data_IF_024530364610
#
_entry.id   IF_024530364610
#
_cell.length_a   1.000
_cell.length_b   1.000
_cell.length_c   1.000
_cell.angle_alpha   90.00
_cell.angle_beta   90.00
_cell.angle_gamma   90.00
#
_symmetry.space_group_name_H-M   'P 1'
#
loop_
_entity.id
_entity.type
_entity.pdbx_description
1 polymer ?
#
# COMPACT_ATOMS: atom_id res chain seq x y z
N UNK A 1 10.00 -20.74 -4.28
CA UNK A 1 8.89 -19.76 -4.24
C UNK A 1 8.33 -19.42 -2.71
N UNK A 2 8.68 -19.31 -2.14
CA UNK A 2 8.62 -18.83 -0.58
C UNK A 2 7.43 -17.99 -0.30
N UNK A 3 6.33 -18.66 0.17
CA UNK A 3 4.99 -17.34 0.48
C UNK A 3 5.65 -17.27 1.58
N UNK A 4 5.68 -15.59 1.98
CA UNK A 4 5.78 -14.97 3.20
C UNK A 4 4.71 -14.94 3.92
N UNK A 5 4.45 -13.76 5.19
CA UNK A 5 3.17 -13.68 5.91
C UNK A 5 2.55 -13.13 4.65
N UNK A 6 1.95 -13.46 3.98
CA UNK A 6 1.78 -14.05 3.24
C UNK A 6 0.77 -14.48 2.18
N UNK A 7 0.53 -14.12 1.25
CA UNK A 7 -0.70 -14.13 0.17
C UNK A 7 -1.34 -13.41 -0.41
N UNK A 8 -1.61 -12.10 0.39
CA UNK A 8 -2.19 -10.81 0.10
C UNK A 8 -1.52 -10.34 -1.22
N UNK A 9 -2.17 -10.37 -2.29
CA UNK A 9 -2.25 -9.43 -3.24
C UNK A 9 -1.86 -8.37 -3.74
N UNK A 10 -1.38 -7.43 -3.84
CA UNK A 10 -1.29 -5.62 -3.91
C UNK A 10 -2.46 -5.58 -4.22
N UNK A 11 -3.50 -4.69 -3.81
CA UNK A 11 -4.59 -3.99 -4.34
C UNK A 11 -4.43 -3.25 -5.26
N UNK A 12 -5.24 -2.85 -6.08
CA UNK A 12 -5.12 -1.63 -7.10
C UNK A 12 -6.73 -0.89 -7.03
N UNK A 13 -6.73 -0.01 -6.78
CA UNK A 13 -7.80 0.90 -6.26
C UNK A 13 -8.47 1.58 -7.41
N UNK A 14 -9.60 1.40 -8.55
CA UNK A 14 -9.99 1.62 -9.93
C UNK A 14 -11.31 2.74 -9.26
N UNK A 15 -11.38 3.87 -9.97
CA UNK A 15 -11.89 4.63 -9.31
C UNK A 15 -12.69 5.63 -10.91
N UNK A 16 -14.08 5.08 -11.27
CA UNK A 16 -14.73 5.74 -12.15
C UNK A 16 -16.14 6.06 -12.02
N UNK A 17 -17.01 6.87 -12.32
CA UNK A 17 -18.60 7.37 -12.24
C UNK A 17 -19.09 6.07 -13.42
N UNK A 18 -18.62 5.77 -14.30
CA UNK A 18 -18.70 4.39 -15.09
C UNK A 18 -18.31 2.83 -14.84
N UNK A 19 -18.96 2.48 -14.55
CA UNK A 19 -19.12 1.13 -14.95
C UNK A 19 -18.07 0.46 -16.11
N UNK A 20 -18.95 0.66 -16.95
CA UNK A 20 -17.91 0.09 -18.27
C UNK A 20 -16.55 0.87 -18.47
N UNK A 21 -16.34 1.60 -17.91
CA UNK A 21 -14.67 2.11 -18.01
C UNK A 21 -13.93 1.46 -16.24
N UNK A 22 -14.79 1.13 -16.06
CA UNK A 22 -13.77 0.07 -14.47
C UNK A 22 -14.00 -1.37 -15.21
N UNK A 23 -14.82 -1.54 -15.67
CA UNK A 23 -14.84 -3.11 -16.81
C UNK A 23 -13.64 -3.21 -17.41
N UNK A 24 -13.75 -2.04 -18.11
CA UNK A 24 -12.48 -2.30 -19.21
C UNK A 24 -11.31 -2.10 -18.48
N UNK A 25 -10.60 -1.16 -17.34
CA UNK A 25 -9.87 -1.12 -16.66
C UNK A 25 -9.15 -2.75 -16.04
N UNK A 26 -10.43 -3.33 -15.43
CA UNK A 26 -9.81 -4.85 -14.57
C UNK A 26 -9.59 -5.71 -15.41
N UNK A 27 -10.36 -5.51 -17.03
CA UNK A 27 -10.09 -6.28 -17.95
C UNK A 27 -8.44 -5.89 -18.62
N UNK A 28 -8.26 -4.32 -18.45
CA UNK A 28 -6.47 -4.71 -18.90
C UNK A 28 -5.45 -4.93 -17.78
N UNK A 29 -5.75 -5.07 -16.54
CA UNK A 29 -5.30 -5.22 -15.02
C UNK A 29 -4.93 -6.58 -15.53
N UNK A 30 -5.66 -7.80 -16.10
CA UNK A 30 -5.71 -9.37 -15.99
C UNK A 30 -4.74 -9.63 -16.36
N UNK A 31 -4.37 -10.54 -15.37
CA UNK A 31 -2.68 -11.36 -15.47
C UNK A 31 -1.81 -10.89 -14.84
N UNK A 32 -1.60 -9.49 -14.12
CA UNK A 32 -0.70 -8.86 -13.13
C UNK A 32 -1.14 -9.58 -11.55
N UNK A 33 0.23 -9.71 -11.07
CA UNK A 33 -0.43 -10.07 -10.03
C UNK A 33 -0.88 -9.13 -8.92
N UNK A 34 -1.95 -8.71 -9.05
CA UNK A 34 -2.99 -7.25 -8.42
C UNK A 34 -4.08 -7.81 -8.12
N UNK A 35 -4.69 -7.51 -7.00
CA UNK A 35 -6.09 -7.97 -7.37
C UNK A 35 -6.83 -5.98 -7.22
N UNK A 36 -7.78 -6.03 -8.39
CA UNK A 36 -8.65 -4.83 -8.87
C UNK A 36 -9.87 -4.50 -7.80
N UNK A 37 -9.83 -3.37 -7.43
CA UNK A 37 -10.95 -3.22 -6.31
C UNK A 37 -11.57 -1.98 -7.03
N UNK A 38 -13.05 -1.99 -7.80
CA UNK A 38 -13.55 -0.97 -8.39
C UNK A 38 -14.59 -0.35 -7.64
N UNK A 39 -14.64 0.63 -7.60
CA UNK A 39 -15.60 2.25 -7.00
C UNK A 39 -16.22 3.16 -7.72
N UNK A 40 -17.52 3.31 -7.79
CA UNK A 40 -18.16 4.31 -8.93
C UNK A 40 -18.07 5.90 -8.71
N UNK A 41 -17.02 6.35 -7.02
CA UNK A 41 -16.86 7.88 -6.64
C UNK A 41 -16.01 7.50 -5.89
N UNK A 42 -15.58 8.89 -5.57
CA UNK A 42 -14.34 9.61 -4.70
C UNK A 42 -15.12 9.03 -3.11
N UNK A 43 -16.46 9.36 -2.68
CA UNK A 43 -16.62 9.27 -1.94
C UNK A 43 -16.59 7.25 -1.27
N UNK A 44 -17.03 6.69 -2.27
CA UNK A 44 -16.87 4.96 -2.16
C UNK A 44 -14.95 4.88 -2.33
N UNK A 45 -14.29 5.13 -3.06
CA UNK A 45 -12.67 5.16 -2.71
C UNK A 45 -12.06 5.81 -1.70
N UNK A 46 -12.51 6.97 -0.96
CA UNK A 46 -12.35 7.36 0.68
C UNK A 46 -12.76 6.21 1.61
N UNK A 47 -13.67 5.83 1.38
CA UNK A 47 -14.26 4.72 2.63
C UNK A 47 -13.76 3.00 2.67
N UNK A 48 -13.30 2.48 0.81
CA UNK A 48 -12.43 1.81 0.96
C UNK A 48 -11.04 1.74 1.34
N UNK A 49 -10.68 3.21 1.25
CA UNK A 49 -8.88 3.24 1.73
C UNK A 49 -8.90 3.28 3.19
N UNK A 50 -9.95 3.29 4.32
CA UNK A 50 -9.87 3.05 5.21
C UNK A 50 -10.07 1.50 5.83
N UNK A 51 -10.22 0.70 4.73
CA UNK A 51 -10.56 -1.03 5.29
C UNK A 51 -9.04 -1.56 4.77
N UNK A 52 -8.74 -1.42 3.54
CA UNK A 52 -7.72 -2.16 2.72
C UNK A 52 -6.38 -0.94 1.95
N UNK A 53 -5.25 -1.80 2.05
CA UNK A 53 -4.15 -1.15 1.62
C UNK A 53 -3.99 -1.03 0.40
N UNK A 54 -3.53 0.21 -0.33
CA UNK A 54 -3.15 -0.20 -1.99
C UNK A 54 -2.02 0.47 -2.44
N UNK A 55 -1.85 -0.60 -3.37
CA UNK A 55 -0.54 -0.30 -4.08
C UNK A 55 -0.93 0.71 -4.97
N UNK A 56 -1.58 1.40 -5.83
CA UNK A 56 -1.81 2.44 -6.97
C UNK A 56 -3.58 2.69 -6.80
N UNK A 57 -3.74 3.66 -7.13
CA UNK A 57 -5.29 4.25 -7.24
C UNK A 57 -5.30 4.87 -8.92
N UNK A 58 -5.84 4.27 -9.66
CA UNK A 58 -6.52 4.56 -10.99
C UNK A 58 -7.37 5.51 -10.79
N UNK A 59 -7.61 6.65 -11.02
CA UNK A 59 -8.73 7.74 -10.93
C UNK A 59 -8.94 8.57 -11.51
N UNK A 60 -10.44 8.06 -11.93
CA UNK A 60 -11.42 9.42 -13.16
C UNK A 60 -10.57 10.73 -12.71
N UNK A 61 -10.36 11.76 -13.45
CA UNK A 61 -10.37 13.78 -12.95
C UNK A 61 -11.82 13.83 -12.97
N UNK A 62 -12.27 13.60 -13.66
CA UNK A 62 -13.86 14.11 -13.55
C UNK A 62 -14.78 12.60 -13.28
N UNK A 63 -15.73 13.00 -12.22
CA UNK A 63 -16.35 12.44 -11.95
C UNK A 63 -17.97 13.23 -11.20
N UNK A 64 -18.76 13.50 -10.90
CA UNK A 64 -19.78 13.72 -10.18
C UNK A 64 -19.74 13.78 -9.07
N UNK A 65 -20.31 14.84 -8.25
CA UNK A 65 -20.15 15.04 -6.96
C UNK A 65 -18.76 15.46 -6.43
N UNK A 66 -17.94 14.64 -6.18
CA UNK A 66 -16.57 14.84 -5.72
C UNK A 66 -15.85 14.56 -7.08
N UNK A 67 -15.35 14.80 -7.77
CA UNK A 67 -14.16 15.21 -8.85
C UNK A 67 -12.76 14.63 -8.24
N UNK A 68 -11.92 14.13 -9.44
CA UNK A 68 -10.55 13.22 -9.38
C UNK A 68 -9.30 14.05 -8.31
N UNK A 69 -9.63 15.50 -8.33
CA UNK A 69 -8.84 15.92 -7.94
C UNK A 69 -8.72 16.62 -6.41
N UNK A 70 -10.20 16.65 -6.35
CA UNK A 70 -10.87 16.84 -4.72
C UNK A 70 -10.70 15.24 -4.03
N UNK A 71 -11.01 14.39 -3.96
CA UNK A 71 -10.80 13.36 -4.04
C UNK A 71 -9.27 12.96 -4.02
N UNK A 72 -8.26 13.16 -4.61
CA UNK A 72 -6.54 13.12 -4.36
C UNK A 72 -6.69 14.11 -3.33
N UNK A 73 -7.01 15.06 -3.17
CA UNK A 73 -6.44 16.19 -2.13
C UNK A 73 -6.77 15.20 -0.73
N UNK A 74 -8.01 14.61 -0.68
CA UNK A 74 -8.53 14.25 0.40
C UNK A 74 -7.88 12.99 0.59
N UNK A 75 -7.29 11.80 0.06
CA UNK A 75 -6.37 10.48 0.29
C UNK A 75 -4.90 11.43 0.60
N UNK A 76 -4.11 12.57 -0.28
CA UNK A 76 -3.20 12.82 0.53
C UNK A 76 -2.96 13.67 1.60
N UNK A 77 -4.27 14.19 2.41
CA UNK A 77 -4.15 14.84 3.34
C UNK A 77 -4.28 14.24 4.56
N UNK A 78 -4.47 12.73 4.49
CA UNK A 78 -4.80 11.49 5.50
C UNK A 78 -2.87 10.74 5.15
N UNK A 79 -2.63 10.86 6.71
CA UNK A 79 -1.16 10.51 7.06
C UNK A 79 -1.18 9.06 6.77
N UNK A 80 -2.41 7.93 6.72
CA UNK A 80 -2.39 6.60 6.39
C UNK A 80 -2.40 6.36 4.62
N UNK A 81 -2.69 7.22 4.04
CA UNK A 81 -2.89 7.23 2.61
C UNK A 81 -2.23 8.28 1.77
N UNK A 82 -1.65 8.75 2.18
CA UNK A 82 -1.08 10.27 1.56
C UNK A 82 0.24 9.68 1.13
N UNK A 83 0.46 8.10 1.05
CA UNK A 83 1.76 8.00 0.56
C UNK A 83 1.70 6.97 -0.90
N UNK A 84 0.09 6.31 -0.96
CA UNK A 84 -0.44 5.85 -2.02
C UNK A 84 -0.02 6.78 -3.39
N UNK A 85 0.34 6.10 -4.18
CA UNK A 85 0.39 6.62 -5.26
C UNK A 85 -0.73 6.60 -6.37
N UNK A 86 -1.00 8.11 -7.39
CA UNK A 86 -2.42 8.07 -7.77
C UNK A 86 -1.68 8.62 -9.17
N UNK A 87 -2.42 7.55 -9.84
CA UNK A 87 -2.51 7.95 -11.53
C UNK A 87 -3.86 8.36 -12.16
N UNK A 88 -3.89 9.77 -12.36
CA UNK A 88 -4.96 10.56 -12.83
C UNK A 88 -5.58 9.80 -14.64
N UNK A 89 -6.36 9.65 -14.83
CA UNK A 89 -7.14 8.65 -15.94
C UNK A 89 -7.95 10.31 -16.36
N UNK A 90 -8.02 10.84 -17.28
CA UNK A 90 -8.19 12.35 -17.92
C UNK A 90 -8.77 12.60 -19.67
N UNK A 91 -9.85 12.92 -19.80
CA UNK A 91 -10.02 13.30 -21.02
C UNK A 91 -8.78 14.02 -21.97
N UNK A 92 -8.79 13.46 -23.29
CA UNK A 92 -7.82 14.49 -24.10
C UNK A 92 -7.72 15.50 -24.36
N UNK A 93 -8.90 16.42 -24.02
CA UNK A 93 -9.00 17.93 -24.23
C UNK A 93 -8.68 18.96 -23.53
N UNK A 94 -8.30 18.81 -22.29
CA UNK A 94 -8.11 19.61 -21.78
C UNK A 94 -7.13 20.05 -20.66
N UNK A 95 -6.04 20.51 -21.07
CA UNK A 95 -5.07 21.65 -19.83
C UNK A 95 -3.94 21.12 -19.32
N UNK A 96 -2.87 21.18 -20.24
CA UNK A 96 -1.44 21.36 -19.21
C UNK A 96 -1.41 22.20 -17.73
N UNK A 97 -3.00 22.97 -17.35
CA UNK A 97 -2.98 23.26 -15.96
C UNK A 97 -4.11 21.97 -15.53
N UNK A 98 -4.49 21.32 -16.17
CA UNK A 98 -4.93 19.48 -15.36
C UNK A 98 -3.57 18.75 -14.80
N UNK A 99 -2.82 18.95 -15.76
CA UNK A 99 -1.34 17.93 -15.24
C UNK A 99 -0.62 19.01 -14.19
N UNK A 100 -0.85 20.19 -13.97
CA UNK A 100 -0.17 20.76 -13.30
C UNK A 100 -1.07 21.15 -11.91
N UNK A 101 -2.36 21.05 -11.86
CA UNK A 101 -3.35 20.32 -10.64
C UNK A 101 -3.17 19.10 -9.93
N UNK A 102 -2.68 18.30 -11.04
CA UNK A 102 -2.41 16.90 -10.40
C UNK A 102 -0.63 16.60 -9.72
N UNK A 103 -0.80 17.57 -10.47
CA UNK A 103 1.35 17.42 -9.42
C UNK A 103 1.17 18.20 -7.69
N UNK A 104 0.29 18.89 -7.87
CA UNK A 104 0.07 20.19 -7.14
C UNK A 104 -0.37 19.45 -5.92
N UNK A 105 -1.65 18.25 -6.29
CA UNK A 105 -1.83 17.39 -5.41
C UNK A 105 -1.40 16.08 -4.82
N UNK A 106 -0.35 15.84 -5.50
CA UNK A 106 0.77 15.43 -5.05
C UNK A 106 0.56 13.71 -6.06
N UNK A 107 0.02 13.80 -7.36
CA UNK A 107 -0.11 12.45 -7.91
C UNK A 107 1.68 12.20 -8.69
N UNK A 108 1.26 11.01 -8.58
CA UNK A 108 2.93 10.80 -9.05
C UNK A 108 2.79 10.86 -10.91
N UNK A 109 1.51 10.49 -11.26
CA UNK A 109 0.99 10.40 -13.41
C UNK A 109 -0.71 10.85 -13.50
N UNK A 110 -0.11 10.83 -14.55
CA UNK A 110 -1.37 10.57 -15.34
C UNK A 110 -1.70 10.34 -16.69
N UNK A 111 -2.61 9.45 -17.14
CA UNK A 111 -2.75 9.31 -18.82
C UNK A 111 -4.32 9.26 -19.54
N UNK A 112 -3.72 10.18 -20.43
CA UNK A 112 -4.77 10.62 -21.44
C UNK A 112 -5.74 9.76 -22.10
N UNK A 113 -6.96 9.39 -21.92
CA UNK A 113 -7.92 8.66 -22.61
C UNK A 113 -8.29 9.33 -24.05
N UNK A 114 -8.49 8.43 -25.01
CA UNK A 114 -8.02 6.62 -24.68
C UNK A 114 -6.59 6.72 -25.07
N UNK A 115 -6.42 5.80 -23.81
CA UNK A 115 -4.52 5.58 -23.36
C UNK A 115 -4.53 4.04 -24.09
N UNK A 116 -2.98 3.67 -24.29
CA UNK A 116 -2.94 2.24 -24.85
C UNK A 116 -2.95 1.30 -23.27
N UNK A 117 -3.20 0.35 -23.22
CA UNK A 117 -3.33 -0.55 -22.36
C UNK A 117 -1.89 -1.26 -21.99
N UNK A 118 -1.16 -1.22 -23.07
CA UNK A 118 0.21 -1.69 -22.45
C UNK A 118 0.76 -0.78 -21.31
N UNK A 119 0.43 0.52 -21.85
CA UNK A 119 1.45 1.56 -20.91
C UNK A 119 0.50 1.80 -19.76
N UNK A 120 -0.80 1.34 -19.97
CA UNK A 120 -1.25 1.68 -18.38
C UNK A 120 -0.49 -0.04 -17.30
N UNK A 121 -0.77 -0.94 -18.02
CA UNK A 121 -0.24 -2.28 -17.10
C UNK A 121 1.22 -1.94 -17.11
N UNK A 122 2.09 -1.40 -17.69
CA UNK A 122 3.55 -1.27 -17.40
C UNK A 122 3.54 -0.13 -16.19
N UNK A 123 3.16 0.62 -16.27
CA UNK A 123 2.73 1.87 -15.02
C UNK A 123 2.05 1.32 -13.63
N UNK A 124 1.25 0.57 -13.87
CA UNK A 124 0.77 -0.22 -12.29
C UNK A 124 1.46 -1.60 -11.97
N UNK A 125 2.24 -1.89 -13.22
CA UNK A 125 3.60 -3.16 -12.40
C UNK A 125 4.46 -2.30 -11.50
N UNK A 126 4.75 -1.18 -12.31
CA UNK A 126 5.89 -0.99 -11.40
C UNK A 126 5.58 -0.49 -9.98
N UNK A 127 4.64 -0.07 -9.85
CA UNK A 127 3.64 0.01 -8.59
C UNK A 127 3.51 -0.90 -7.42
N UNK A 128 2.97 -1.78 -8.16
CA UNK A 128 3.12 -3.56 -7.76
C UNK A 128 4.37 -3.88 -6.88
N UNK A 129 5.33 -3.74 -7.79
CA UNK A 129 6.53 -4.03 -7.42
C UNK A 129 7.27 -3.90 -6.74
N UNK A 130 7.10 -2.05 -6.34
CA UNK A 130 7.52 -1.33 -5.61
C UNK A 130 6.98 -1.58 -4.29
N UNK A 131 5.51 -1.76 -3.87
CA UNK A 131 4.83 -1.92 -2.80
C UNK A 131 4.98 -3.38 -2.42
N UNK A 132 5.21 -4.95 -2.96
CA UNK A 132 5.51 -5.83 -2.68
C UNK A 132 6.83 -5.82 -2.23
N UNK A 133 8.01 -4.66 -2.46
CA UNK A 133 9.53 -5.12 -1.99
C UNK A 133 9.32 -4.39 -0.99
N UNK A 134 9.18 -3.00 -0.65
CA UNK A 134 8.26 -2.40 0.58
C UNK A 134 7.72 -3.38 2.07
N UNK A 135 6.53 -4.12 1.46
CA UNK A 135 5.99 -5.11 2.33
C UNK A 135 7.47 -5.97 2.93
N UNK A 136 8.07 -6.80 1.79
CA UNK A 136 9.11 -7.58 2.27
C UNK A 136 10.18 -6.62 3.28
N UNK A 137 10.34 -5.68 2.93
CA UNK A 137 11.59 -5.00 3.48
C UNK A 137 10.85 -4.66 5.16
N UNK A 138 9.85 -4.07 5.10
CA UNK A 138 8.98 -4.18 6.37
C UNK A 138 9.12 -5.34 7.34
N UNK A 139 8.75 -6.95 6.83
CA UNK A 139 9.04 -7.95 7.15
C UNK A 139 10.12 -8.39 7.51
N UNK A 140 11.19 -8.46 6.91
CA UNK A 140 12.64 -8.64 7.60
C UNK A 140 13.16 -7.67 8.25
N UNK A 141 12.52 -6.46 8.10
CA UNK A 141 12.67 -5.79 9.66
C UNK A 141 12.51 -5.96 10.59
N UNK A 142 10.86 -6.14 10.60
CA UNK A 142 10.35 -6.76 11.83
C UNK A 142 11.25 -7.96 12.35
N UNK A 143 11.25 -8.95 11.49
CA UNK A 143 11.73 -10.28 12.17
C UNK A 143 13.37 -10.42 12.25
N UNK A 144 13.76 -8.83 12.14
CA UNK A 144 15.09 -8.77 12.44
C UNK A 144 15.24 -7.76 13.98
N UNK A 145 13.89 -7.32 14.20
CA UNK A 145 13.96 -6.86 15.79
C UNK A 145 13.36 -7.53 16.21
N UNK A 146 12.62 -8.68 15.89
CA UNK A 146 12.03 -9.84 17.10
C UNK A 146 13.08 -10.59 17.59
N UNK A 147 14.47 -10.87 16.66
CA UNK A 147 15.59 -11.77 16.68
C UNK A 147 16.54 -10.85 17.34
N UNK A 148 16.12 -9.18 17.50
CA UNK A 148 17.80 -8.59 18.23
C UNK A 148 16.69 -8.86 20.10
N UNK A 149 15.53 -8.93 20.25
CA UNK A 149 14.42 -8.62 21.49
C UNK A 149 14.95 -10.11 22.21
N UNK A 150 15.03 -11.60 21.37
CA UNK A 150 15.73 -12.43 22.02
C UNK A 150 17.00 -12.77 22.20
N UNK A 151 17.60 -11.90 21.20
CA UNK A 151 19.42 -12.53 21.83
C UNK A 151 19.44 -11.35 22.89
N UNK A 152 18.88 -10.28 23.14
CA UNK A 152 18.97 -9.27 24.04
C UNK A 152 18.30 -10.24 25.53
N UNK A 153 17.12 -10.87 25.46
CA UNK A 153 16.98 -11.48 26.40
C UNK A 153 17.29 -13.28 27.10
N UNK A 154 18.19 -13.46 25.83
CA UNK A 154 19.30 -14.91 26.09
C UNK A 154 20.12 -14.25 26.80
N UNK A 155 20.89 -13.16 26.56
CA UNK A 155 22.05 -12.69 27.13
C UNK A 155 21.85 -12.07 28.67
N UNK A 156 20.65 -11.40 28.89
CA UNK A 156 20.40 -11.02 30.30
C UNK A 156 19.78 -12.48 31.19
N UNK A 157 19.46 -13.28 30.67
CA UNK A 157 19.32 -14.07 31.28
C UNK A 157 20.23 -15.25 31.48
N UNK A 158 21.24 -15.26 30.84
CA UNK A 158 22.72 -15.84 30.67
C UNK A 158 23.74 -15.26 32.26
N UNK A 159 23.70 -13.77 32.05
CA UNK A 159 24.18 -12.96 33.09
C UNK A 159 23.53 -13.44 34.23
N UNK A 160 22.02 -12.90 34.80
CA UNK A 160 21.35 -13.50 35.74
C UNK A 160 22.14 -15.09 35.84
N UNK A 161 22.03 -16.02 35.14
CA UNK A 161 22.46 -17.42 35.73
C UNK A 161 23.68 -17.48 36.01
N UNK A 162 24.56 -16.78 35.77
CA UNK A 162 25.87 -16.74 36.03
C UNK A 162 26.39 -16.89 37.56
N UNK A 163 25.42 -15.10 38.23
CA UNK A 163 25.65 -14.90 39.50
C UNK A 163 25.10 -16.53 39.93
N UNK A 164 24.31 -17.13 40.25
CA UNK A 164 24.31 -18.74 40.93
C UNK A 164 23.12 -18.60 42.06
N UNK A 165 22.28 -17.44 42.23
CA UNK A 165 21.42 -17.35 43.21
C UNK A 165 19.92 -18.18 42.86
N UNK A 166 19.18 -18.50 43.77
CA UNK A 166 17.91 -19.01 43.55
C UNK A 166 16.80 -17.83 42.47
N UNK A 167 16.92 -16.73 43.33
CA UNK A 167 16.07 -15.62 42.81
C UNK A 167 16.98 -15.07 41.09
N UNK A 168 17.59 -15.56 41.19
CA UNK A 168 18.38 -14.81 40.11
C UNK A 168 18.05 -16.33 38.87
N UNK A 169 17.48 -17.10 38.99
CA UNK A 169 17.05 -18.14 38.40
C UNK A 169 15.63 -17.34 38.31
N UNK A 170 15.27 -17.75 39.16
CA UNK A 170 13.85 -17.16 38.71
C UNK A 170 13.44 -16.23 37.93
N UNK A 171 14.33 -14.93 38.18
CA UNK A 171 14.26 -13.79 37.36
C UNK A 171 14.81 -13.59 35.76
N UNK A 172 15.70 -15.29 35.34
CA UNK A 172 16.04 -15.63 34.21
C UNK A 172 15.04 -16.46 33.69
N UNK A 173 14.00 -17.07 33.95
CA UNK A 173 13.02 -17.23 33.64
C UNK A 173 11.85 -16.64 33.07
N UNK A 174 11.92 -15.54 34.08
CA UNK A 174 10.72 -14.55 33.60
C UNK A 174 10.80 -13.69 32.44
N UNK A 175 12.26 -13.45 32.20
CA UNK A 175 13.08 -13.11 31.18
C UNK A 175 12.63 -13.47 29.85
N UNK A 176 13.11 -14.63 29.75
CA UNK A 176 12.56 -15.92 29.00
C UNK A 176 11.42 -15.78 28.38
N UNK A 177 10.30 -15.91 29.18
CA UNK A 177 9.11 -15.72 29.35
C UNK A 177 8.34 -14.86 28.43
N UNK A 178 8.80 -13.62 28.85
CA UNK A 178 8.27 -12.27 28.22
C UNK A 178 8.93 -12.28 26.75
N UNK A 179 10.19 -12.86 26.15
CA UNK A 179 10.67 -12.68 25.36
C UNK A 179 10.14 -13.73 24.09
N UNK A 180 8.79 -14.68 24.69
CA UNK A 180 8.34 -15.58 24.08
C UNK A 180 7.51 -14.80 22.41
N UNK A 181 7.65 -15.16 21.71
CA UNK A 181 6.51 -14.41 20.50
C UNK A 181 5.01 -15.11 20.73
#
# INVERSE_FOLDING_TARGET
MVAGPEGALAKALLVDDRRDNLIALEAILQGLPVEPVAVESGAAALKQLLIDDFAVILLDAQMPDMDGFETASHIKHRERTRHVPIIFLTAADRDAQLALRGYAVGAVDYLTKPFDPWVLRAKVSVFVELWTKNRQLEAHAEAARQLRHLVSAVDSATALLRSGTDADIKHALEVLEQARP
#
